data_IF_161609509593
#
_entry.id   IF_161609509593
#
_cell.length_a   1.000
_cell.length_b   1.000
_cell.length_c   1.000
_cell.angle_alpha   90.00
_cell.angle_beta   90.00
_cell.angle_gamma   90.00
#
_symmetry.space_group_name_H-M   'P 1'
#
loop_
_entity.id
_entity.type
_entity.pdbx_description
1 polymer ?
#
# COMPACT_ATOMS: atom_id res chain seq x y z
N UNK A 1 -4.59 -4.91 17.39
CA UNK A 1 -2.96 -4.63 17.41
C UNK A 1 -2.54 -5.50 16.18
N UNK A 2 -2.64 -6.39 16.10
CA UNK A 2 -2.07 -6.92 14.69
C UNK A 2 -2.46 -6.53 13.48
N UNK A 3 -3.75 -5.71 13.06
CA UNK A 3 -4.34 -6.15 11.72
C UNK A 3 -3.51 -4.42 11.47
N UNK A 4 -3.93 -3.79 12.54
CA UNK A 4 -3.37 -2.48 12.45
C UNK A 4 -1.79 -2.40 11.58
N UNK A 5 -1.01 -3.51 12.34
CA UNK A 5 0.38 -3.43 11.87
C UNK A 5 0.52 -4.24 10.37
N UNK A 6 -0.47 -4.98 9.99
CA UNK A 6 -0.55 -5.52 8.66
C UNK A 6 -1.05 -4.45 7.51
N UNK A 7 -1.61 -3.35 8.19
CA UNK A 7 -1.88 -2.41 7.17
C UNK A 7 -0.68 -1.38 7.22
N UNK A 8 -0.22 -1.31 8.13
CA UNK A 8 0.93 -0.40 8.09
C UNK A 8 2.09 -0.98 7.25
N UNK A 9 2.69 -2.02 7.63
CA UNK A 9 3.29 -3.09 6.77
C UNK A 9 2.91 -3.07 5.19
N UNK A 10 1.59 -3.37 4.48
CA UNK A 10 1.01 -3.15 3.28
C UNK A 10 1.73 -1.49 2.87
N UNK A 11 0.79 -0.66 3.40
CA UNK A 11 1.38 0.78 3.38
C UNK A 11 2.93 1.02 2.81
N UNK A 12 3.71 0.49 3.91
CA UNK A 12 5.21 0.61 3.46
C UNK A 12 5.44 -0.10 2.50
N UNK A 13 5.37 -0.95 1.92
CA UNK A 13 5.61 -1.52 0.59
C UNK A 13 5.03 -1.27 -0.53
N UNK A 14 3.99 -0.65 -0.68
CA UNK A 14 3.16 0.42 -1.98
C UNK A 14 4.33 1.61 -2.15
N UNK A 15 4.37 2.12 -0.91
CA UNK A 15 5.11 3.33 -1.00
C UNK A 15 6.81 2.85 -1.09
N UNK A 16 7.01 2.17 -0.93
CA UNK A 16 8.78 1.72 -1.14
C UNK A 16 8.39 1.23 -3.04
N UNK A 17 8.06 0.84 -3.43
CA UNK A 17 7.14 0.34 -5.03
C UNK A 17 7.39 1.65 -5.80
N UNK A 18 7.16 3.28 -5.23
CA UNK A 18 6.67 4.18 -5.82
C UNK A 18 5.51 4.71 -6.41
N UNK A 19 4.61 3.45 -5.70
CA UNK A 19 2.99 3.81 -5.80
C UNK A 19 2.24 4.92 -5.01
N UNK A 20 2.44 5.81 -5.14
CA UNK A 20 1.89 6.77 -4.43
C UNK A 20 1.09 8.08 -5.40
N UNK A 21 0.20 9.17 -4.46
CA UNK A 21 -0.24 9.89 -5.59
C UNK A 21 0.19 11.02 -5.45
N UNK A 22 -0.32 12.21 -6.39
CA UNK A 22 0.45 12.95 -6.97
C UNK A 22 0.94 14.30 -5.83
N UNK A 23 0.08 14.94 -4.64
CA UNK A 23 0.60 15.42 -3.35
C UNK A 23 1.56 14.83 -2.77
N UNK A 24 2.14 13.66 -2.93
CA UNK A 24 3.25 13.54 -2.04
C UNK A 24 4.63 12.71 -3.14
N UNK A 25 4.29 13.57 -4.33
CA UNK A 25 5.36 13.24 -5.58
C UNK A 25 5.03 11.58 -5.95
N UNK A 26 3.63 11.52 -6.46
CA UNK A 26 3.78 10.05 -7.16
C UNK A 26 2.97 10.76 -8.59
N UNK A 27 2.65 9.85 -9.23
CA UNK A 27 1.45 9.99 -10.15
C UNK A 27 0.84 9.07 -10.54
N UNK A 28 0.24 8.03 -9.23
CA UNK A 28 -1.01 7.09 -9.19
C UNK A 28 -2.10 8.10 -8.28
N UNK A 29 -3.50 7.66 -9.11
CA UNK A 29 -4.77 7.72 -8.33
C UNK A 29 -4.69 7.37 -7.36
N UNK A 30 -5.53 8.20 -6.49
CA UNK A 30 -6.62 7.56 -4.98
C UNK A 30 -6.38 5.80 -5.05
N UNK A 31 -7.66 5.54 -6.00
CA UNK A 31 -8.08 4.63 -5.98
C UNK A 31 -6.69 3.38 -6.55
N UNK A 32 -5.81 3.82 -7.55
CA UNK A 32 -4.80 2.88 -7.79
C UNK A 32 -3.93 2.55 -6.71
N UNK A 33 -3.50 3.66 -5.70
CA UNK A 33 -2.83 2.91 -4.29
C UNK A 33 -3.51 2.79 -3.56
N UNK A 34 -4.91 2.80 -3.52
CA UNK A 34 -5.51 2.06 -2.34
C UNK A 34 -5.42 0.43 -3.23
N UNK A 35 -6.00 0.26 -4.05
CA UNK A 35 -5.95 -0.90 -4.85
C UNK A 35 -4.20 -1.99 -4.55
N UNK A 36 -3.41 -1.03 -4.64
CA UNK A 36 -2.07 -1.55 -4.24
C UNK A 36 -1.86 -1.86 -2.99
N UNK A 37 -2.90 -0.91 -2.19
CA UNK A 37 -2.34 -1.47 -0.50
C UNK A 37 -2.97 -2.81 -0.32
N UNK A 38 -4.22 -2.94 -1.30
CA UNK A 38 -4.91 -4.23 -0.67
C UNK A 38 -4.34 -5.38 -1.26
N UNK A 39 -3.28 -5.61 -2.56
CA UNK A 39 -2.96 -6.37 -2.84
C UNK A 39 -1.66 -6.77 -2.17
N UNK A 40 -0.78 -5.92 -1.59
CA UNK A 40 0.17 -5.81 -0.84
C UNK A 40 -0.41 -6.69 0.57
N UNK A 41 -1.86 -6.28 1.65
CA UNK A 41 -2.19 -6.99 2.19
C UNK A 41 -2.63 -8.26 1.86
N UNK A 42 -2.96 -8.81 0.99
CA UNK A 42 -3.54 -10.16 0.76
C UNK A 42 -2.37 -11.42 0.14
N UNK A 43 -1.12 -10.72 -0.47
CA UNK A 43 0.09 -11.19 -0.33
C UNK A 43 0.99 -11.21 0.85
N UNK A 44 0.53 -10.59 2.18
CA UNK A 44 1.08 -10.53 3.47
C UNK A 44 0.57 -11.83 4.31
N UNK A 45 -0.66 -12.02 4.02
CA UNK A 45 -1.87 -12.93 4.30
C UNK A 45 -1.54 -14.17 3.93
N UNK A 46 -0.86 -14.44 3.04
CA UNK A 46 -1.38 -15.71 2.15
C UNK A 46 0.57 -16.46 2.29
N UNK A 47 1.66 -15.70 2.39
CA UNK A 47 2.76 -15.54 2.95
C UNK A 47 2.94 -16.26 4.32
#
# INVERSE_FOLDING_TARGET
KKEATLIEKALKKTLKKGIKTPDIGGKHTTTQVAQAIRDELIEEYLS
#
